data_IF_169287663374
#
_entry.id   IF_169287663374
#
_cell.length_a   1.000
_cell.length_b   1.000
_cell.length_c   1.000
_cell.angle_alpha   90.00
_cell.angle_beta   90.00
_cell.angle_gamma   90.00
#
_symmetry.space_group_name_H-M   'P 1'
#
loop_
_entity.id
_entity.type
_entity.pdbx_description
1 polymer ?
#
# COMPACT_ATOMS: atom_id res chain seq x y z
N UNK A 1 -25.23 15.05 -21.66
CA UNK A 1 -24.70 14.35 -20.44
C UNK A 1 -23.75 13.46 -20.71
N UNK A 2 -22.51 13.83 -20.43
CA UNK A 2 -21.00 12.92 -20.75
C UNK A 2 -21.64 11.46 -20.27
N UNK A 3 -21.51 10.44 -20.68
CA UNK A 3 -21.95 8.73 -20.32
C UNK A 3 -20.92 8.91 -18.85
N UNK A 4 -21.48 8.44 -17.54
CA UNK A 4 -20.53 8.27 -16.81
C UNK A 4 -19.53 7.19 -16.80
N UNK A 5 -18.01 7.48 -16.48
CA UNK A 5 -16.97 6.48 -16.96
C UNK A 5 -16.86 5.13 -15.57
N UNK A 6 -17.53 3.81 -16.35
CA UNK A 6 -16.87 2.69 -15.90
C UNK A 6 -15.95 1.69 -16.15
N UNK A 7 -15.89 0.89 -15.15
CA UNK A 7 -14.90 -0.34 -15.36
C UNK A 7 -15.42 -1.01 -16.70
N UNK A 8 -14.47 -1.11 -17.63
CA UNK A 8 -14.52 -1.83 -18.19
C UNK A 8 -13.38 -2.59 -18.71
N UNK A 9 -13.43 -3.95 -19.22
CA UNK A 9 -12.32 -5.39 -19.66
C UNK A 9 -11.98 -4.91 -20.77
N UNK A 10 -10.81 -4.15 -21.53
CA UNK A 10 -10.22 -4.11 -22.56
C UNK A 10 -10.12 -5.20 -23.71
N UNK A 11 -10.47 -5.19 -24.67
CA UNK A 11 -10.44 -6.15 -25.14
C UNK A 11 -9.39 -7.38 -25.74
N UNK A 12 -8.14 -6.83 -25.13
CA UNK A 12 -6.63 -6.91 -25.29
C UNK A 12 -6.19 -7.43 -24.14
N UNK A 13 -6.91 -7.17 -23.11
CA UNK A 13 -6.21 -7.47 -21.63
C UNK A 13 -6.51 -8.66 -21.18
N UNK A 14 -5.46 -9.52 -19.99
CA UNK A 14 -5.78 -10.99 -20.46
C UNK A 14 -4.94 -10.74 -18.57
N UNK A 15 -5.49 -11.79 -17.75
CA UNK A 15 -5.09 -11.93 -16.24
C UNK A 15 -4.80 -13.28 -16.34
N UNK A 16 -3.43 -13.27 -15.32
CA UNK A 16 -2.76 -14.99 -15.05
C UNK A 16 -2.57 -14.81 -13.74
N UNK A 17 -3.15 -15.98 -13.48
CA UNK A 17 -2.71 -16.41 -12.24
C UNK A 17 -1.86 -17.66 -11.67
N UNK A 18 -2.00 -18.64 -10.74
CA UNK A 18 -1.59 -19.82 -10.46
C UNK A 18 -2.32 -20.64 -11.12
N UNK A 19 -3.55 -20.54 -11.07
CA UNK A 19 -4.36 -21.68 -11.68
C UNK A 19 -5.44 -20.89 -13.00
N UNK A 20 -5.25 -20.04 -13.27
CA UNK A 20 -6.08 -19.53 -14.56
C UNK A 20 -5.26 -18.21 -15.21
N UNK A 21 -5.69 -18.71 -16.51
CA UNK A 21 -5.28 -17.51 -17.63
C UNK A 21 -6.93 -17.07 -18.29
N UNK A 22 -7.31 -15.79 -18.51
CA UNK A 22 -9.10 -15.30 -18.49
C UNK A 22 -7.95 -14.24 -19.49
N UNK A 23 -8.54 -14.26 -21.11
CA UNK A 23 -8.06 -13.01 -22.08
C UNK A 23 -9.66 -12.25 -22.36
N UNK A 24 -10.59 -12.74 -21.84
CA UNK A 24 -12.08 -11.89 -21.93
C UNK A 24 -12.95 -12.60 -20.14
N UNK A 25 -13.66 -11.08 -19.57
CA UNK A 25 -14.59 -12.37 -18.67
C UNK A 25 -16.02 -12.87 -19.45
N UNK A 26 -16.03 -14.20 -19.07
CA UNK A 26 -16.99 -14.84 -19.57
C UNK A 26 -18.03 -14.24 -18.67
N UNK A 27 -19.20 -13.68 -19.45
CA UNK A 27 -20.09 -13.05 -18.52
C UNK A 27 -21.39 -14.01 -18.87
N UNK A 28 -21.53 -15.23 -18.75
CA UNK A 28 -22.05 -16.37 -19.04
C UNK A 28 -21.93 -17.38 -17.67
N UNK A 29 -20.80 -16.98 -17.63
CA UNK A 29 -19.91 -17.69 -15.79
C UNK A 29 -20.68 -17.15 -14.90
N UNK A 30 -21.51 -15.91 -14.84
CA UNK A 30 -22.02 -15.57 -13.85
C UNK A 30 -23.43 -14.79 -14.15
N UNK A 31 -24.56 -15.27 -13.01
CA UNK A 31 -25.90 -15.12 -13.34
C UNK A 31 -26.38 -13.94 -12.87
N UNK A 32 -27.66 -13.75 -12.64
CA UNK A 32 -28.38 -12.48 -11.88
C UNK A 32 -28.47 -12.77 -10.28
N UNK A 33 -28.33 -13.95 -10.09
CA UNK A 33 -28.38 -14.31 -8.55
C UNK A 33 -26.85 -14.10 -7.89
N UNK A 34 -25.82 -14.33 -8.60
CA UNK A 34 -24.35 -14.08 -8.28
C UNK A 34 -24.80 -13.05 -7.59
N UNK A 35 -24.26 -12.79 -6.23
CA UNK A 35 -24.09 -11.50 -5.62
C UNK A 35 -23.02 -11.27 -4.60
N UNK A 36 -21.81 -12.24 -4.92
CA UNK A 36 -20.62 -12.64 -3.97
C UNK A 36 -19.76 -13.81 -4.76
N UNK A 37 -18.67 -13.25 -4.58
CA UNK A 37 -17.08 -13.92 -5.37
C UNK A 37 -16.49 -14.37 -4.71
N UNK A 38 -16.13 -15.11 -3.84
CA UNK A 38 -14.66 -15.32 -3.90
C UNK A 38 -13.73 -14.84 -4.04
N UNK A 39 -11.97 -14.23 -3.10
CA UNK A 39 -11.03 -13.98 -3.74
C UNK A 39 -9.95 -14.67 -4.08
N UNK A 40 -10.33 -16.10 -3.78
CA UNK A 40 -8.92 -17.22 -3.67
C UNK A 40 -8.71 -17.57 -5.15
N UNK A 41 -9.35 -17.53 -6.03
CA UNK A 41 -9.24 -17.57 -7.66
C UNK A 41 -9.97 -15.87 -8.18
N UNK A 42 -8.35 -15.27 -8.15
CA UNK A 42 -8.13 -13.76 -8.52
C UNK A 42 -8.70 -13.37 -9.81
N UNK A 43 -8.59 -14.53 -10.50
CA UNK A 43 -8.93 -14.42 -12.33
C UNK A 43 -10.29 -14.33 -12.02
N UNK A 44 -11.11 -15.51 -11.09
CA UNK A 44 -12.07 -15.73 -11.23
C UNK A 44 -13.17 -14.23 -10.47
N UNK A 45 -12.48 -13.79 -9.50
CA UNK A 45 -12.77 -12.33 -8.63
C UNK A 45 -12.84 -10.54 -9.61
N UNK A 46 -11.76 -11.13 -10.88
CA UNK A 46 -11.62 -9.78 -11.36
C UNK A 46 -12.65 -10.09 -13.18
N UNK A 47 -13.02 -11.10 -12.86
CA UNK A 47 -13.93 -11.64 -13.80
C UNK A 47 -15.87 -10.88 -13.46
N UNK A 48 -15.74 -11.51 -12.58
CA UNK A 48 -16.89 -10.98 -11.47
C UNK A 48 -16.74 -9.48 -11.23
N UNK A 49 -16.30 -8.71 -10.69
CA UNK A 49 -15.72 -7.56 -11.03
C UNK A 49 -16.02 -6.69 -11.95
N UNK A 50 -15.81 -6.83 -13.36
CA UNK A 50 -15.74 -6.48 -14.49
C UNK A 50 -17.46 -6.64 -15.38
N UNK A 51 -17.79 -7.92 -14.95
CA UNK A 51 -19.13 -8.62 -15.08
C UNK A 51 -20.16 -7.47 -14.59
N UNK A 52 -19.51 -6.80 -13.01
CA UNK A 52 -20.62 -6.59 -12.24
C UNK A 52 -21.02 -4.91 -12.56
N UNK A 53 -19.96 -4.63 -13.01
CA UNK A 53 -19.85 -2.91 -13.24
C UNK A 53 -20.26 -2.97 -14.75
N UNK A 54 -19.88 -3.71 -15.87
CA UNK A 54 -20.33 -3.57 -17.45
C UNK A 54 -21.81 -4.23 -17.12
N UNK A 55 -22.34 -4.83 -16.29
CA UNK A 55 -24.18 -5.19 -16.48
C UNK A 55 -24.59 -3.88 -15.49
N UNK A 56 -24.02 -2.78 -15.06
CA UNK A 56 -24.31 -2.27 -13.97
C UNK A 56 -25.02 -2.60 -12.90
N UNK A 57 -24.73 -3.89 -12.55
CA UNK A 57 -25.62 -4.62 -11.05
C UNK A 57 -25.86 -3.57 -10.11
N UNK A 58 -24.20 -2.80 -9.75
CA UNK A 58 -24.28 -2.61 -8.38
C UNK A 58 -23.27 -1.97 -8.11
N UNK A 59 -23.31 -1.48 -6.54
CA UNK A 59 -21.99 -1.29 -6.02
C UNK A 59 -21.23 -2.50 -5.40
N UNK A 60 -19.72 -2.15 -5.75
CA UNK A 60 -18.93 -3.59 -5.76
C UNK A 60 -18.07 -3.43 -4.68
N UNK A 61 -18.87 -4.04 -3.36
CA UNK A 61 -17.86 -4.00 -2.22
C UNK A 61 -16.39 -5.26 -2.30
N UNK A 62 -15.05 -4.74 -1.77
CA UNK A 62 -14.20 -5.45 -1.98
C UNK A 62 -13.95 -5.42 -0.56
N UNK A 63 -14.00 -6.97 0.11
CA UNK A 63 -13.58 -7.48 1.58
C UNK A 63 -12.18 -8.29 1.41
N UNK A 64 -12.36 -8.37 2.50
CA UNK A 64 -10.74 -9.49 2.78
C UNK A 64 -10.79 -10.95 2.38
N UNK A 65 -12.10 -11.39 1.53
CA UNK A 65 -12.66 -12.83 1.44
C UNK A 65 -13.24 -13.17 0.15
N UNK A 66 -13.81 -11.83 -0.50
CA UNK A 66 -14.98 -11.66 -0.98
C UNK A 66 -15.29 -10.37 -1.83
N UNK A 67 -15.40 -10.59 -2.85
CA UNK A 67 -16.12 -9.21 -3.61
C UNK A 67 -17.95 -9.69 -3.69
N UNK A 68 -18.94 -8.62 -3.41
CA UNK A 68 -20.33 -8.39 -3.13
C UNK A 68 -20.58 -7.42 -4.08
N UNK A 69 -22.01 -7.67 -4.47
CA UNK A 69 -22.96 -6.43 -5.32
C UNK A 69 -23.50 -6.42 -3.89
N UNK A 70 -24.10 -4.45 -4.23
CA UNK A 70 -24.90 -4.35 -3.65
C UNK A 70 -25.75 -3.77 -4.37
N UNK A 71 -27.08 -3.84 -4.73
CA UNK A 71 -27.84 -2.92 -5.44
C UNK A 71 -28.31 -1.48 -5.44
N UNK A 72 -28.20 -0.64 -6.25
CA UNK A 72 -27.89 0.77 -6.42
C UNK A 72 -28.78 1.22 -7.30
N UNK A 73 -29.97 2.40 -6.82
CA UNK A 73 -30.15 2.82 -7.91
C UNK A 73 -29.52 3.96 -8.79
N UNK A 74 -28.40 4.17 -8.17
CA UNK A 74 -27.33 5.53 -9.08
C UNK A 74 -26.31 4.46 -9.77
N UNK A 75 -25.44 5.46 -10.22
CA UNK A 75 -24.25 4.91 -10.74
C UNK A 75 -23.32 3.92 -10.04
N UNK A 76 -23.19 2.52 -10.48
CA UNK A 76 -22.45 1.80 -9.36
C UNK A 76 -20.54 2.67 -9.22
N UNK A 77 -20.57 2.32 -7.57
CA UNK A 77 -19.49 2.49 -7.02
C UNK A 77 -18.51 1.46 -6.42
N UNK A 78 -17.51 1.93 -6.33
CA UNK A 78 -16.31 0.86 -6.00
C UNK A 78 -16.25 1.09 -4.46
N UNK A 79 -16.40 0.03 -3.45
CA UNK A 79 -16.36 0.06 -2.14
C UNK A 79 -14.94 -0.75 -1.95
N UNK A 80 -14.00 -0.43 -1.08
CA UNK A 80 -12.45 -0.98 -0.90
C UNK A 80 -12.81 -0.72 0.29
N UNK A 81 -11.86 -1.54 0.95
CA UNK A 81 -11.18 -1.56 2.48
C UNK A 81 -10.38 -0.89 2.74
N UNK A 82 -9.94 -0.28 3.54
CA UNK A 82 -8.73 0.94 3.96
C UNK A 82 -7.93 -0.54 4.91
N UNK A 83 -6.48 -0.08 4.44
CA UNK A 83 -5.62 -1.11 5.68
C UNK A 83 -5.18 -0.49 6.35
N UNK A 84 -6.15 -0.32 7.19
CA UNK A 84 -6.06 0.38 8.34
C UNK A 84 -5.68 -0.42 9.17
N UNK A 85 -4.15 0.02 10.01
CA UNK A 85 -3.49 -1.09 11.18
C UNK A 85 -4.11 -1.13 12.56
N UNK A 86 -4.74 0.35 12.47
CA UNK A 86 -5.42 0.29 14.39
C UNK A 86 -6.73 0.11 14.45
N UNK A 87 -7.60 -0.02 13.54
CA UNK A 87 -8.46 -0.24 13.36
C UNK A 87 -9.91 -1.14 12.77
N UNK A 88 -10.80 -1.43 12.98
CA UNK A 88 -11.49 -2.35 11.93
C UNK A 88 -11.65 -1.87 10.57
N UNK A 89 -11.79 -2.51 9.62
CA UNK A 89 -11.23 -2.10 8.04
C UNK A 89 -12.45 -1.06 7.68
N UNK A 90 -12.53 0.21 7.22
CA UNK A 90 -13.57 0.98 6.80
C UNK A 90 -13.97 0.88 5.34
N UNK A 91 -14.75 1.01 5.15
CA UNK A 91 -15.21 0.67 3.38
C UNK A 91 -15.21 2.65 2.88
N UNK A 92 -14.18 2.71 1.94
CA UNK A 92 -14.53 3.61 1.04
C UNK A 92 -15.09 3.40 0.06
N UNK A 93 -15.69 4.76 -0.63
CA UNK A 93 -16.92 4.36 -1.69
C UNK A 93 -16.17 5.42 -3.18
N UNK A 94 -15.62 4.97 -3.72
CA UNK A 94 -15.23 5.43 -5.00
C UNK A 94 -15.79 5.30 -6.37
N UNK A 95 -15.79 6.23 -6.67
CA UNK A 95 -16.15 6.60 -8.30
C UNK A 95 -15.12 5.71 -9.01
N UNK A 96 -15.38 5.24 -10.26
CA UNK A 96 -14.30 4.84 -11.05
C UNK A 96 -13.93 5.37 -12.19
N UNK A 97 -14.45 6.65 -12.40
CA UNK A 97 -13.49 8.17 -12.92
C UNK A 97 -12.48 8.41 -11.81
N UNK A 98 -12.55 7.91 -10.19
CA UNK A 98 -11.28 8.34 -9.65
C UNK A 98 -10.13 8.12 -9.78
N UNK A 99 -10.38 6.38 -10.31
CA UNK A 99 -8.87 5.69 -10.48
C UNK A 99 -8.59 5.97 -12.10
N UNK A 100 -9.78 5.71 -12.57
CA UNK A 100 -9.58 6.04 -14.19
C UNK A 100 -8.65 6.75 -15.02
N UNK A 101 -8.84 7.93 -14.19
CA UNK A 101 -7.97 9.19 -14.41
C UNK A 101 -6.75 9.18 -13.99
N UNK A 102 -6.60 8.42 -12.88
CA UNK A 102 -5.27 7.84 -12.61
C UNK A 102 -4.38 7.36 -13.54
N UNK A 103 -5.35 6.06 -14.16
CA UNK A 103 -4.66 4.98 -14.87
C UNK A 103 -4.02 5.71 -16.24
N UNK A 104 -5.23 7.03 -16.51
CA UNK A 104 -4.49 7.75 -17.78
C UNK A 104 -3.14 8.42 -17.92
N UNK A 105 -2.95 8.97 -16.83
CA UNK A 105 -1.24 9.12 -16.33
C UNK A 105 -0.68 8.35 -16.17
N UNK A 106 -0.69 6.89 -15.72
CA UNK A 106 0.23 6.00 -15.58
C UNK A 106 0.93 5.58 -16.77
N UNK A 107 -0.54 4.97 -17.27
CA UNK A 107 -0.22 4.61 -19.22
C UNK A 107 0.43 5.69 -19.83
N UNK A 108 0.90 7.15 -19.48
CA UNK A 108 1.89 7.81 -20.42
C UNK A 108 3.10 7.94 -19.89
N UNK A 109 3.07 7.46 -18.57
CA UNK A 109 4.13 7.44 -18.02
C UNK A 109 5.18 6.48 -17.66
N UNK A 110 4.44 5.44 -17.68
CA UNK A 110 5.06 4.06 -17.44
C UNK A 110 4.58 2.82 -18.80
N UNK A 111 3.90 3.07 -19.56
CA UNK A 111 3.23 2.67 -20.82
C UNK A 111 1.87 2.07 -20.21
N UNK A 112 1.70 1.21 -21.48
CA UNK A 112 0.24 0.67 -21.37
C UNK A 112 -0.12 -0.40 -22.12
N UNK A 113 -0.72 -0.29 -23.23
CA UNK A 113 -1.21 -1.38 -23.53
C UNK A 113 0.17 -2.14 -24.10
N UNK A 114 0.28 -3.84 -23.71
CA UNK A 114 1.73 -4.51 -24.11
C UNK A 114 2.66 -4.54 -22.94
N UNK A 115 1.90 -4.14 -21.75
CA UNK A 115 2.70 -3.69 -20.69
C UNK A 115 2.42 -5.48 -19.80
N UNK A 116 3.10 -5.83 -19.27
CA UNK A 116 2.62 -7.19 -18.29
C UNK A 116 2.34 -6.14 -16.60
N UNK A 117 1.82 -6.28 -16.12
CA UNK A 117 1.76 -5.75 -14.39
C UNK A 117 1.54 -6.88 -13.47
N UNK A 118 2.73 -6.94 -13.16
CA UNK A 118 2.62 -7.91 -11.80
C UNK A 118 1.97 -7.00 -10.86
N UNK A 119 1.68 -8.52 -9.85
CA UNK A 119 1.33 -7.88 -8.05
C UNK A 119 1.87 -9.13 -7.33
N UNK A 120 2.14 -8.78 -5.90
CA UNK A 120 2.77 -9.68 -4.91
C UNK A 120 1.63 -9.93 -3.80
N UNK A 121 0.73 -8.98 -3.86
CA UNK A 121 -0.55 -9.19 -2.63
C UNK A 121 -1.91 -9.27 -3.29
N UNK A 122 -2.62 -9.76 -2.10
CA UNK A 122 -3.60 -9.71 -2.16
C UNK A 122 -4.97 -8.76 -2.94
N UNK A 123 -6.18 -9.25 -3.65
CA UNK A 123 -7.10 -8.23 -4.51
C UNK A 123 -7.92 -7.24 -3.40
N UNK A 124 -8.44 -7.89 -1.81
CA UNK A 124 -8.73 -7.01 -1.11
C UNK A 124 -7.29 -5.98 -0.81
N UNK A 125 -6.51 -5.75 -0.94
CA UNK A 125 -5.62 -4.64 -1.43
C UNK A 125 -5.67 -3.64 -2.19
N UNK A 126 -5.98 -2.45 -1.11
CA UNK A 126 -6.56 -1.11 -2.48
C UNK A 126 -5.18 -1.18 -3.93
N UNK A 127 -4.06 -1.41 -3.66
CA UNK A 127 -2.94 -1.14 -4.39
C UNK A 127 -3.18 -2.53 -5.25
N UNK A 128 -3.06 -3.96 -4.93
CA UNK A 128 -3.23 -4.92 -5.69
C UNK A 128 -4.57 -4.67 -6.58
N UNK A 129 -5.82 -4.47 -6.35
CA UNK A 129 -6.74 -4.11 -6.63
C UNK A 129 -6.84 -3.28 -8.15
N UNK A 130 -6.28 -2.05 -7.16
CA UNK A 130 -5.90 -0.85 -8.34
C UNK A 130 -5.21 -1.28 -9.53
N UNK A 131 -4.00 -1.49 -9.12
CA UNK A 131 -2.45 -2.57 -10.07
C UNK A 131 -3.57 -3.72 -11.27
N UNK A 132 -4.47 -4.16 -10.81
CA UNK A 132 -5.55 -5.60 -11.68
C UNK A 132 -6.19 -4.40 -12.19
N UNK A 133 -7.24 -3.33 -11.65
CA UNK A 133 -8.14 -2.33 -12.81
C UNK A 133 -7.52 -1.93 -13.76
N UNK A 134 -5.97 -1.11 -12.93
CA UNK A 134 -5.13 -0.74 -14.25
C UNK A 134 -4.93 -1.36 -15.48
N UNK A 135 -4.41 -2.15 -15.24
CA UNK A 135 -3.90 -3.47 -16.31
C UNK A 135 -5.03 -3.86 -17.22
N UNK A 136 -6.06 -4.25 -16.45
CA UNK A 136 -7.50 -4.84 -17.43
C UNK A 136 -7.96 -3.86 -18.16
N UNK A 137 -8.42 -2.49 -17.42
CA UNK A 137 -8.94 -1.18 -18.28
C UNK A 137 -7.90 -0.72 -19.49
N UNK A 138 -6.89 -1.07 -19.44
CA UNK A 138 -5.64 -0.45 -20.36
C UNK A 138 -5.26 -1.63 -21.02
N UNK A 139 -5.56 -2.31 -21.38
CA UNK A 139 -5.51 -3.40 -22.18
C UNK A 139 -3.91 -4.07 -21.69
N UNK A 140 -3.91 -4.31 -20.83
CA UNK A 140 -2.69 -4.66 -20.30
C UNK A 140 -2.60 -6.05 -20.31
N UNK A 141 -1.62 -6.93 -19.53
CA UNK A 141 -1.83 -8.30 -19.45
C UNK A 141 -1.31 -8.14 -17.67
N UNK A 142 -2.87 -8.73 -16.95
CA UNK A 142 -2.09 -8.63 -15.22
C UNK A 142 -1.89 -10.12 -15.03
N UNK A 143 -0.93 -10.08 -14.15
CA UNK A 143 -0.28 -11.16 -13.10
C UNK A 143 -0.15 -11.42 -11.95
N UNK A 144 -1.45 -11.79 -11.43
CA UNK A 144 -1.74 -11.84 -10.32
C UNK A 144 -0.13 -13.57 -9.42
N UNK A 145 0.72 -13.02 -8.40
CA UNK A 145 1.64 -13.38 -8.41
C UNK A 145 1.14 -13.95 -7.13
N UNK A 146 0.36 -13.64 -6.62
CA UNK A 146 0.13 -14.13 -4.77
C UNK A 146 -0.41 -15.15 -4.69
N UNK A 147 0.30 -16.28 -3.76
CA UNK A 147 -0.52 -17.48 -3.16
C UNK A 147 0.67 -18.22 -4.31
N UNK A 148 1.48 -18.19 -5.65
CA UNK A 148 2.40 -18.76 -6.34
C UNK A 148 3.97 -19.43 -5.44
N UNK A 149 4.28 -20.39 -5.34
CA UNK A 149 5.40 -21.33 -4.61
C UNK A 149 6.74 -20.21 -4.66
N UNK A 150 6.60 -20.09 -6.18
CA UNK A 150 7.54 -19.16 -6.62
C UNK A 150 7.38 -17.94 -7.39
N UNK A 151 6.96 -16.80 -6.46
CA UNK A 151 6.75 -15.19 -7.11
C UNK A 151 7.58 -14.58 -8.24
N UNK A 152 9.16 -15.34 -7.76
CA UNK A 152 10.20 -14.45 -9.03
C UNK A 152 9.72 -15.37 -9.75
N UNK A 153 10.10 -17.10 -9.75
CA UNK A 153 9.85 -17.42 -11.38
C UNK A 153 8.61 -17.03 -11.83
N UNK A 154 7.71 -17.10 -11.51
CA UNK A 154 6.41 -17.20 -12.10
C UNK A 154 5.87 -15.42 -12.64
N UNK A 155 6.83 -14.12 -12.03
CA UNK A 155 7.41 -13.22 -12.28
C UNK A 155 7.95 -13.25 -13.85
N UNK A 156 8.63 -13.90 -13.89
CA UNK A 156 9.83 -14.38 -15.05
C UNK A 156 9.25 -15.11 -15.90
N UNK A 157 8.80 -16.11 -15.69
CA UNK A 157 8.22 -17.17 -16.59
C UNK A 157 6.75 -16.19 -17.52
N UNK A 158 6.31 -15.00 -16.72
CA UNK A 158 5.34 -14.11 -17.81
C UNK A 158 5.68 -13.38 -18.00
N UNK A 159 7.16 -12.73 -17.93
CA UNK A 159 8.04 -11.66 -18.75
C UNK A 159 7.04 -10.49 -18.05
N UNK A 160 7.21 -10.22 -16.94
CA UNK A 160 6.15 -8.89 -16.12
C UNK A 160 7.12 -7.68 -16.39
N UNK A 161 6.55 -6.90 -16.91
CA UNK A 161 7.47 -5.63 -16.79
C UNK A 161 7.17 -4.36 -16.31
N UNK A 162 6.20 -4.61 -15.16
CA UNK A 162 5.69 -3.54 -14.40
C UNK A 162 5.52 -4.38 -13.14
N UNK A 163 5.94 -4.12 -11.75
CA UNK A 163 5.58 -4.66 -10.43
C UNK A 163 4.95 -3.54 -9.33
N UNK A 164 3.59 -3.50 -9.30
CA UNK A 164 3.53 -3.13 -7.95
C UNK A 164 3.51 -3.76 -6.76
N UNK A 165 4.11 -3.10 -5.40
CA UNK A 165 4.27 -3.79 -4.54
C UNK A 165 4.32 -2.97 -3.06
N UNK A 166 4.10 -3.14 -2.31
CA UNK A 166 4.98 -2.50 -1.02
C UNK A 166 6.50 -2.60 -0.49
N UNK A 167 7.00 -1.75 -0.12
CA UNK A 167 8.32 -1.88 0.25
C UNK A 167 8.41 -3.03 1.12
N UNK A 168 7.98 -3.83 1.96
CA UNK A 168 7.80 -4.46 2.63
C UNK A 168 8.05 -5.58 2.08
N UNK A 169 6.76 -6.36 1.39
CA UNK A 169 6.53 -7.04 0.48
C UNK A 169 7.89 -7.48 -0.66
N UNK A 170 8.71 -6.01 -0.93
CA UNK A 170 10.26 -6.11 -1.85
C UNK A 170 11.15 -6.96 -1.25
N UNK A 171 11.41 -6.18 0.04
CA UNK A 171 11.92 -6.58 1.19
C UNK A 171 12.08 -8.16 1.39
N UNK A 172 10.87 -9.03 1.73
CA UNK A 172 10.85 -10.30 1.89
C UNK A 172 11.23 -11.02 0.61
N UNK A 173 10.98 -10.74 -0.47
CA UNK A 173 11.44 -11.21 -2.10
C UNK A 173 12.56 -11.16 -1.68
N UNK A 174 13.38 -10.22 -2.14
CA UNK A 174 14.51 -9.66 -1.97
C UNK A 174 15.66 -10.70 -1.25
N UNK A 175 15.39 -10.45 -0.24
CA UNK A 175 16.06 -11.56 0.90
C UNK A 175 15.83 -13.31 0.86
N UNK A 176 14.66 -13.61 0.22
CA UNK A 176 14.50 -15.02 -0.78
C UNK A 176 15.02 -15.21 -1.70
N UNK A 177 15.23 -14.07 -2.55
CA UNK A 177 15.80 -14.41 -3.40
C UNK A 177 16.59 -15.80 -4.26
N UNK A 178 17.95 -16.18 -3.30
CA UNK A 178 18.79 -17.21 -3.28
C UNK A 178 19.42 -16.70 -4.50
N UNK A 179 19.85 -15.22 -5.39
CA UNK A 179 20.71 -15.71 -6.31
C UNK A 179 19.78 -15.21 -7.90
N UNK A 180 18.09 -15.35 -7.15
CA UNK A 180 17.33 -15.15 -8.58
C UNK A 180 17.00 -13.69 -8.74
N UNK A 181 17.12 -13.16 -9.99
CA UNK A 181 17.06 -11.84 -10.39
C UNK A 181 15.71 -11.94 -11.22
N UNK A 182 14.72 -10.65 -11.17
CA UNK A 182 13.88 -10.39 -12.31
C UNK A 182 14.24 -9.17 -13.08
N UNK A 183 14.78 -9.74 -14.10
CA UNK A 183 15.60 -8.47 -14.82
C UNK A 183 14.72 -8.24 -16.13
N UNK A 184 13.53 -8.78 -16.19
CA UNK A 184 12.79 -7.98 -17.46
C UNK A 184 11.64 -7.26 -16.65
N UNK A 185 11.63 -6.83 -15.56
CA UNK A 185 11.00 -5.28 -15.17
C UNK A 185 11.84 -4.14 -15.58
N UNK A 186 10.57 -3.58 -16.02
CA UNK A 186 11.09 -2.06 -16.42
C UNK A 186 10.87 -1.13 -15.16
N UNK A 187 9.82 -1.37 -14.97
CA UNK A 187 9.30 -0.33 -13.45
C UNK A 187 8.71 -1.03 -12.20
N UNK A 188 9.10 -0.76 -11.09
CA UNK A 188 8.70 -1.01 -10.14
C UNK A 188 8.42 0.17 -9.12
N UNK A 189 6.90 0.17 -9.15
CA UNK A 189 5.86 0.95 -8.53
C UNK A 189 5.86 0.67 -6.79
N UNK A 190 6.66 1.38 -6.18
CA UNK A 190 6.87 1.22 -4.46
C UNK A 190 5.53 1.96 -3.76
N UNK A 191 4.32 1.76 -2.63
CA UNK A 191 3.44 2.35 -2.20
C UNK A 191 3.07 1.56 -0.86
N UNK A 192 2.54 2.14 0.09
CA UNK A 192 2.13 2.07 1.25
C UNK A 192 3.07 1.71 2.28
N UNK A 193 4.29 2.01 2.38
CA UNK A 193 5.39 2.16 2.99
C UNK A 193 6.68 3.26 2.78
N UNK A 194 7.98 2.65 3.71
CA UNK A 194 9.24 4.04 3.61
C UNK A 194 9.80 2.64 3.11
N UNK A 195 10.66 3.55 2.12
CA UNK A 195 11.69 2.70 1.24
C UNK A 195 13.03 3.07 2.31
N UNK A 196 13.51 2.30 2.88
CA UNK A 196 14.47 2.53 3.34
C UNK A 196 16.51 2.00 2.07
N UNK A 197 17.20 2.37 2.70
CA UNK A 197 18.26 1.88 1.86
C UNK A 197 18.73 0.95 1.82
N UNK A 198 18.65 0.14 3.17
CA UNK A 198 19.22 -1.32 2.45
C UNK A 198 18.06 -1.92 1.86
N UNK A 199 16.68 -1.82 1.72
CA UNK A 199 15.45 -1.92 0.57
C UNK A 199 15.96 -1.82 -0.25
N UNK A 200 16.16 -0.31 -0.54
CA UNK A 200 16.61 -0.13 -1.69
C UNK A 200 17.55 -0.77 -2.48
N UNK A 201 18.81 -1.16 -1.92
CA UNK A 201 19.40 -1.79 -2.44
C UNK A 201 19.60 -3.37 -2.67
N UNK A 202 18.66 -3.51 -1.81
CA UNK A 202 18.47 -5.35 -2.26
C UNK A 202 17.24 -5.33 -3.53
N UNK A 203 16.57 -4.20 -3.44
CA UNK A 203 15.38 -4.41 -4.71
C UNK A 203 16.49 -4.27 -6.10
N UNK A 204 17.44 -3.50 -5.63
CA UNK A 204 17.85 -2.72 -7.56
C UNK A 204 19.11 -3.76 -7.33
N UNK A 205 19.56 -4.81 -6.11
CA UNK A 205 20.37 -6.45 -6.50
C UNK A 205 19.16 -7.55 -7.24
N UNK A 206 18.13 -7.50 -6.94
CA UNK A 206 17.02 -8.46 -6.98
C UNK A 206 16.32 -7.84 -8.76
N UNK A 207 16.04 -6.33 -8.83
CA UNK A 207 15.56 -5.96 -10.26
C UNK A 207 16.68 -4.67 -11.49
N UNK A 208 17.59 -5.48 -11.48
CA UNK A 208 18.88 -4.77 -11.97
C UNK A 208 18.31 -3.76 -13.20
N UNK A 209 17.57 -3.78 -13.62
CA UNK A 209 17.41 -3.19 -15.00
C UNK A 209 16.06 -2.16 -14.88
N UNK A 210 15.36 -2.34 -13.73
CA UNK A 210 14.01 -1.41 -13.00
C UNK A 210 14.27 -0.26 -12.79
N UNK A 211 13.39 0.56 -12.66
CA UNK A 211 13.01 2.05 -12.97
C UNK A 211 12.16 1.73 -11.38
N UNK A 212 13.39 1.72 -10.18
CA UNK A 212 12.38 2.22 -9.41
C UNK A 212 11.56 3.53 -8.78
N UNK A 213 10.40 3.58 -8.61
CA UNK A 213 9.57 4.88 -8.23
C UNK A 213 8.53 4.47 -6.65
N UNK A 214 9.12 5.42 -5.94
CA UNK A 214 8.09 5.49 -4.68
C UNK A 214 6.89 5.82 -4.88
N UNK A 215 5.82 5.82 -4.62
CA UNK A 215 4.79 6.77 -4.41
C UNK A 215 4.22 6.45 -3.06
N UNK A 216 3.81 7.79 -3.05
CA UNK A 216 2.83 7.87 -1.44
C UNK A 216 1.11 8.52 -2.00
N UNK A 217 0.46 7.78 -0.83
CA UNK A 217 -1.03 7.71 -1.17
C UNK A 217 -1.75 6.76 -0.07
N UNK A 218 -2.80 7.05 -0.23
CA UNK A 218 -3.78 6.31 0.79
C UNK A 218 -4.88 5.61 0.18
N UNK A 219 -5.65 4.67 0.39
CA UNK A 219 -7.05 4.44 -0.45
C UNK A 219 -7.62 5.33 -0.52
N UNK A 220 -7.71 6.75 0.43
CA UNK A 220 -8.69 7.98 0.27
C UNK A 220 -8.66 8.67 -0.79
N UNK A 221 -7.26 8.85 -1.30
CA UNK A 221 -6.15 10.01 -2.03
C UNK A 221 -5.88 9.51 -3.70
N UNK A 222 -5.86 7.99 -3.14
CA UNK A 222 -5.30 7.29 -4.30
C UNK A 222 -3.91 7.97 -4.59
N UNK A 223 -3.11 8.33 -5.35
CA UNK A 223 -1.73 8.79 -5.47
C UNK A 223 -1.96 10.16 -5.33
N UNK A 224 -0.62 10.91 -4.27
CA UNK A 224 -0.79 12.13 -3.43
C UNK A 224 0.45 12.54 -4.61
N UNK A 225 2.12 11.72 -4.50
CA UNK A 225 2.97 12.13 -4.97
C UNK A 225 4.00 10.93 -5.67
N UNK A 226 5.41 11.42 -6.06
CA UNK A 226 5.75 9.44 -6.49
C UNK A 226 7.53 10.54 -6.39
N UNK A 227 8.13 9.77 -6.63
CA UNK A 227 9.45 9.70 -6.84
C UNK A 227 10.12 9.57 -8.12
N UNK A 228 10.77 10.81 -8.44
CA UNK A 228 12.23 10.46 -9.59
C UNK A 228 13.39 10.41 -9.69
N UNK A 229 14.01 10.60 -10.64
CA UNK A 229 15.86 10.10 -10.69
C UNK A 229 16.11 11.21 -9.88
N UNK A 230 15.79 12.53 -9.21
CA UNK A 230 16.44 13.43 -8.79
C UNK A 230 15.94 13.50 -7.32
N UNK A 231 15.14 12.66 -6.77
CA UNK A 231 14.15 12.54 -5.38
C UNK A 231 14.86 11.88 -4.48
N UNK A 232 15.44 12.68 -3.48
CA UNK A 232 15.89 12.30 -2.14
C UNK A 232 14.98 11.36 -1.83
N UNK A 233 16.20 10.06 -1.10
CA UNK A 233 15.19 8.40 -1.02
C UNK A 233 14.48 9.08 0.73
N UNK A 234 14.97 9.79 1.60
CA UNK A 234 13.67 9.63 2.26
C UNK A 234 12.67 10.89 2.27
N UNK A 235 12.49 11.13 0.83
CA UNK A 235 11.09 11.97 0.26
C UNK A 235 10.36 11.12 -0.52
N UNK A 236 9.20 11.63 -0.55
CA UNK A 236 8.17 10.28 -0.99
C UNK A 236 7.85 11.45 -2.95
N UNK A 237 8.89 12.23 -3.23
CA UNK A 237 8.78 12.79 -3.87
C UNK A 237 8.18 14.02 -4.30
N UNK A 238 7.95 14.28 -6.11
CA UNK A 238 7.20 15.66 -6.13
C UNK A 238 5.34 14.76 -6.14
N UNK A 239 4.62 16.01 -6.13
CA UNK A 239 3.18 15.49 -6.47
C UNK A 239 2.88 15.02 -7.45
N UNK A 240 1.62 14.40 -7.54
CA UNK A 240 1.39 13.13 -8.73
C UNK A 240 0.92 14.47 -9.93
N UNK A 241 0.59 14.42 -11.42
CA UNK A 241 0.42 15.16 -12.23
C UNK A 241 -1.47 15.46 -11.94
N UNK A 242 -1.93 16.39 -11.84
CA UNK A 242 -3.25 16.82 -11.21
C UNK A 242 -3.08 16.90 -10.00
N UNK A 243 -2.61 16.68 -9.01
CA UNK A 243 -2.46 16.48 -7.54
C UNK A 243 -2.03 17.76 -7.32
N UNK A 244 -3.28 18.21 -6.13
CA UNK A 244 -2.49 19.93 -5.38
C UNK A 244 -2.09 19.51 -3.85
N UNK A 245 -1.13 19.79 -3.45
CA UNK A 245 -1.03 19.48 -1.87
C UNK A 245 -0.69 20.91 -1.34
N UNK A 246 -1.45 20.70 0.09
CA UNK A 246 -1.26 22.44 0.89
C UNK A 246 -0.29 21.39 2.48
N UNK A 247 0.13 22.19 2.93
CA UNK A 247 -0.04 21.88 4.46
C UNK A 247 -0.47 22.97 5.16
N UNK A 248 -1.46 22.45 6.22
CA UNK A 248 -1.97 23.08 7.53
C UNK A 248 -1.26 23.16 8.68
N UNK A 249 -1.78 24.16 9.78
CA UNK A 249 -1.68 23.90 11.39
C UNK A 249 0.46 23.65 11.23
N UNK A 250 1.03 24.42 10.49
CA UNK A 250 2.20 24.19 9.61
C UNK A 250 3.30 24.34 11.55
N UNK A 251 3.77 23.43 12.30
CA UNK A 251 4.86 23.63 13.60
C UNK A 251 5.60 24.82 12.82
N UNK A 252 5.93 25.74 13.28
CA UNK A 252 6.83 26.84 13.41
C UNK A 252 8.63 26.22 13.48
N UNK A 253 8.94 25.46 13.99
CA UNK A 253 9.82 24.64 14.74
C UNK A 253 10.43 23.23 13.57
N UNK A 254 9.47 22.38 13.06
CA UNK A 254 9.87 21.59 12.52
C UNK A 254 9.38 21.64 11.11
N UNK A 255 8.37 22.74 10.56
CA UNK A 255 8.04 22.75 9.35
C UNK A 255 7.21 21.69 9.11
N UNK A 256 6.82 21.14 10.27
CA UNK A 256 5.50 19.80 9.57
C UNK A 256 4.00 20.37 9.55
N UNK A 257 3.10 20.36 8.92
CA UNK A 257 1.89 20.67 8.88
C UNK A 257 1.16 19.31 8.76
N UNK A 258 0.15 19.50 8.74
CA UNK A 258 -0.88 18.68 8.09
C UNK A 258 -1.42 18.53 6.71
N UNK A 259 -0.93 17.28 6.12
CA UNK A 259 -1.15 17.23 4.89
C UNK A 259 -2.56 17.05 4.14
N UNK A 260 -2.88 17.85 3.09
CA UNK A 260 -4.34 18.57 2.48
C UNK A 260 -3.62 18.32 1.19
N UNK A 261 -4.94 17.40 0.53
CA UNK A 261 -4.96 16.78 -1.05
C UNK A 261 -5.91 17.13 -1.77
N UNK A 262 -5.85 17.93 -2.99
CA UNK A 262 -6.73 18.15 -3.80
C UNK A 262 -6.65 17.37 -5.16
N UNK A 263 -7.39 16.47 -5.75
CA UNK A 263 -7.26 15.88 -7.50
C UNK A 263 -8.47 15.51 -7.61
N UNK A 264 -8.71 14.85 -9.02
CA UNK A 264 -9.05 14.07 -9.61
C UNK A 264 -9.98 12.47 -9.31
N UNK A 265 -8.70 12.33 -7.97
CA UNK A 265 -7.88 10.97 -7.76
C UNK A 265 -8.92 10.73 -6.47
N UNK A 266 -9.48 11.15 -5.74
CA UNK A 266 -10.22 11.40 -4.74
C UNK A 266 -11.09 10.15 -4.48
N UNK A 267 -11.26 9.58 -3.53
CA UNK A 267 -12.60 8.89 -3.18
C UNK A 267 -13.89 9.96 -2.53
N UNK A 268 -15.15 9.39 -2.97
CA UNK A 268 -15.92 10.02 -2.44
C UNK A 268 -16.42 9.89 -0.80
N UNK A 269 -15.61 9.36 0.07
CA UNK A 269 -15.80 9.20 1.38
C UNK A 269 -16.13 8.23 1.81
N UNK A 270 -16.42 8.15 2.89
CA UNK A 270 -16.79 6.76 3.33
C UNK A 270 -17.88 6.27 3.53
N UNK A 271 -18.14 4.77 3.39
CA UNK A 271 -19.26 4.15 3.64
C UNK A 271 -20.44 4.21 4.46
N UNK A 272 -19.29 4.45 5.23
CA UNK A 272 -20.08 4.74 7.33
C UNK A 272 -19.65 5.93 7.09
N UNK A 273 -21.28 6.83 7.54
CA UNK A 273 -20.70 8.24 7.94
C UNK A 273 -20.28 8.64 8.91
N UNK A 274 -20.01 7.93 9.82
CA UNK A 274 -19.62 7.57 11.29
C UNK A 274 -18.35 7.09 11.18
N UNK A 275 -17.76 6.91 9.97
CA UNK A 275 -16.20 6.41 10.16
C UNK A 275 -15.35 7.73 10.18
N UNK A 276 -14.41 7.67 10.92
CA UNK A 276 -13.28 8.50 11.20
C UNK A 276 -11.85 8.32 10.83
N UNK A 277 -10.90 9.56 10.38
CA UNK A 277 -9.65 9.13 9.86
C UNK A 277 -9.21 9.97 8.84
N UNK A 278 -10.16 10.61 7.75
CA UNK A 278 -10.18 10.92 7.09
C UNK A 278 -10.94 12.13 7.31
N UNK A 279 -10.31 13.39 6.64
CA UNK A 279 -11.43 14.53 6.74
C UNK A 279 -11.58 14.96 5.27
N UNK A 280 -12.65 15.30 4.55
CA UNK A 280 -12.74 16.13 3.35
C UNK A 280 -14.01 17.40 3.69
N UNK A 281 -13.26 18.44 3.07
CA UNK A 281 -13.60 19.64 3.27
C UNK A 281 -13.40 20.33 1.90
N UNK A 282 -14.48 21.23 1.33
CA UNK A 282 -14.23 22.07 0.21
C UNK A 282 -13.43 21.58 -1.31
N UNK A 283 -13.82 19.83 -1.19
CA UNK A 283 -12.72 19.37 -2.73
C UNK A 283 -11.32 18.94 -1.88
N UNK A 284 -11.04 19.31 -0.50
CA UNK A 284 -9.83 18.60 -0.24
C UNK A 284 -9.87 17.73 1.02
N UNK A 285 -9.26 16.77 0.81
CA UNK A 285 -8.94 15.47 1.73
C UNK A 285 -7.39 15.52 2.77
N UNK A 286 -7.87 15.65 4.11
CA UNK A 286 -6.46 15.20 5.00
C UNK A 286 -6.80 13.73 5.65
N UNK A 287 -5.72 13.15 5.43
CA UNK A 287 -5.37 12.06 6.00
C UNK A 287 -5.32 11.52 7.47
N UNK A 288 -5.04 12.74 7.98
CA UNK A 288 -4.22 12.72 9.01
C UNK A 288 -2.79 12.61 9.26
N UNK A 289 -2.04 12.75 7.93
CA UNK A 289 -0.80 12.24 8.07
C UNK A 289 0.17 14.11 8.23
N UNK A 290 1.03 13.67 8.61
CA UNK A 290 1.81 15.65 8.61
C UNK A 290 3.14 15.33 8.00
N UNK A 291 3.80 16.13 7.51
CA UNK A 291 4.80 16.41 6.57
C UNK A 291 5.22 17.46 6.11
N UNK A 292 6.61 17.94 5.24
CA UNK A 292 6.91 19.13 5.26
C UNK A 292 7.38 19.15 3.72
N UNK A 293 7.69 20.32 2.79
CA UNK A 293 8.44 20.08 1.52
C UNK A 293 9.86 21.03 1.44
N UNK A 294 10.66 20.42 1.00
CA UNK A 294 11.75 21.02 0.97
C UNK A 294 11.39 22.09 -0.45
N UNK A 295 13.28 23.25 -0.64
CA UNK A 295 13.01 24.51 -1.60
C UNK A 295 12.72 23.16 -3.16
N UNK A 296 13.05 22.14 -3.35
CA UNK A 296 12.80 21.81 -4.71
C UNK A 296 11.54 21.08 -5.01
N UNK A 297 10.38 21.06 -4.08
CA UNK A 297 9.28 20.70 -3.85
C UNK A 297 8.92 18.94 -3.51
N UNK A 298 9.73 18.44 -3.06
CA UNK A 298 9.67 16.90 -2.67
C UNK A 298 8.76 16.98 -1.15
N UNK A 299 8.35 16.06 -0.88
CA UNK A 299 7.18 15.80 -0.11
C UNK A 299 7.73 14.81 1.01
N UNK A 300 7.91 15.42 2.24
CA UNK A 300 8.41 14.38 3.12
C UNK A 300 7.53 14.19 3.95
N UNK A 301 7.09 12.71 4.49
CA UNK A 301 6.22 12.35 5.69
C UNK A 301 6.89 12.15 6.89
N UNK A 302 6.44 12.86 8.01
CA UNK A 302 6.95 12.91 9.24
C UNK A 302 6.00 11.38 10.55
N UNK A 303 4.80 11.46 9.98
CA UNK A 303 3.78 9.79 10.28
C UNK A 303 2.72 10.27 10.57
N UNK A 304 1.69 9.61 11.17
CA UNK A 304 0.81 9.60 11.11
C UNK A 304 0.36 10.36 12.51
N UNK A 305 -0.39 11.27 12.72
CA UNK A 305 -0.98 12.71 14.12
C UNK A 305 -1.50 11.01 14.97
N UNK A 306 -2.00 9.85 14.80
CA UNK A 306 -2.61 8.92 15.56
C UNK A 306 -1.76 8.05 15.58
N UNK A 307 -0.93 8.02 15.41
CA UNK A 307 0.34 6.51 15.76
C UNK A 307 1.24 7.66 16.90
N UNK A 308 1.43 8.70 16.31
CA UNK A 308 2.36 9.29 17.40
C UNK A 308 2.31 9.71 19.23
N UNK A 309 2.98 8.81 20.15
CA UNK A 309 2.93 9.38 21.34
C UNK A 309 3.74 9.58 22.21
N UNK A 310 3.32 10.00 23.59
CA UNK A 310 4.37 10.79 24.31
C UNK A 310 5.50 9.99 25.31
N UNK A 311 6.99 9.93 25.28
CA UNK A 311 7.62 9.54 26.38
C UNK A 311 8.58 9.99 27.21
N UNK A 312 8.07 10.51 28.27
CA UNK A 312 8.47 11.48 29.24
C UNK A 312 8.74 13.23 28.27
N UNK A 313 6.99 13.76 28.21
CA UNK A 313 6.58 14.79 27.10
C UNK A 313 7.62 15.13 25.86
N UNK A 314 8.02 13.77 25.14
CA UNK A 314 8.83 13.63 23.93
C UNK A 314 7.62 13.02 23.35
N UNK A 315 7.82 14.11 21.99
CA UNK A 315 6.73 13.14 20.82
C UNK A 315 7.56 11.83 20.12
N UNK A 316 7.34 11.11 20.03
CA UNK A 316 7.78 9.79 19.39
C UNK A 316 6.99 9.42 18.11
N UNK A 317 7.60 9.70 16.80
CA UNK A 317 7.04 8.66 15.81
C UNK A 317 7.58 7.27 15.84
N UNK A 318 6.30 6.69 15.92
CA UNK A 318 7.06 5.07 15.79
C UNK A 318 7.25 4.69 14.33
N UNK A 319 7.42 5.64 13.37
CA UNK A 319 7.96 5.51 12.15
C UNK A 319 9.73 5.78 11.52
N UNK A 320 10.07 7.11 12.55
CA UNK A 320 11.11 6.98 12.50
C UNK A 320 11.96 5.66 13.47
N UNK A 321 11.47 5.32 14.47
CA UNK A 321 12.49 4.07 14.69
C UNK A 321 12.10 2.70 13.60
N UNK A 322 10.97 2.72 12.96
CA UNK A 322 10.83 2.04 12.26
C UNK A 322 12.09 1.62 11.23
N UNK A 323 12.10 3.32 10.26
CA UNK A 323 12.96 3.46 9.42
C UNK A 323 14.41 3.12 9.95
N UNK A 324 14.63 3.66 10.86
CA UNK A 324 15.99 3.73 11.79
C UNK A 324 15.79 2.14 11.70
N UNK A 325 15.98 0.97 12.40
CA UNK A 325 15.91 -0.52 12.20
C UNK A 325 16.07 -0.90 10.91
N UNK A 326 15.30 -0.65 10.26
CA UNK A 326 15.04 -1.46 8.68
C UNK A 326 16.27 -1.05 7.65
N UNK A 327 16.53 0.22 8.22
CA UNK A 327 17.49 0.81 7.03
C UNK A 327 19.04 0.45 7.82
N UNK A 328 19.76 -0.55 8.99
CA UNK A 328 20.64 -0.91 9.58
C UNK A 328 20.63 -1.76 9.98
N UNK A 329 19.55 -2.80 9.97
CA UNK A 329 19.89 -4.30 10.30
C UNK A 329 18.91 -5.26 8.62
N UNK A 330 19.14 -6.38 8.71
CA UNK A 330 18.21 -7.36 7.96
C UNK A 330 16.90 -7.99 8.27
N UNK A 331 16.73 -7.15 9.36
CA UNK A 331 15.16 -7.35 10.29
C UNK A 331 13.89 -7.56 8.32
N UNK A 332 13.09 -8.77 8.59
CA UNK A 332 12.39 -8.69 7.58
C UNK A 332 11.28 -7.50 7.62
N UNK A 333 11.02 -7.19 8.88
CA UNK A 333 9.99 -6.20 9.02
C UNK A 333 10.14 -5.75 10.58
N UNK A 334 9.04 -4.29 10.83
CA UNK A 334 9.44 -3.53 12.17
C UNK A 334 8.12 -2.96 12.61
N UNK A 335 8.13 -2.97 13.47
CA UNK A 335 6.60 -2.49 14.44
C UNK A 335 7.14 -1.75 15.65
N UNK A 336 6.59 -0.08 16.06
CA UNK A 336 6.73 0.10 17.01
C UNK A 336 5.53 0.43 17.63
N UNK A 337 5.21 0.38 18.88
CA UNK A 337 3.96 0.14 19.59
C UNK A 337 4.19 1.05 21.09
N UNK A 338 3.18 2.03 21.15
CA UNK A 338 3.25 2.57 22.46
C UNK A 338 2.44 1.44 23.78
N UNK A 339 3.25 1.70 24.38
CA UNK A 339 3.19 0.53 25.76
C UNK A 339 2.76 1.77 27.16
N UNK A 340 1.19 1.65 27.78
CA UNK A 340 1.50 2.83 28.53
C UNK A 340 2.13 2.33 30.11
N UNK A 341 2.85 3.40 30.62
CA UNK A 341 4.18 3.31 31.62
C UNK A 341 4.04 4.69 32.46
N UNK A 342 3.56 4.38 33.37
CA UNK A 342 2.78 5.11 34.40
C UNK A 342 4.06 6.35 34.78
N UNK A 343 5.51 6.23 34.90
CA UNK A 343 6.46 7.17 35.33
C UNK A 343 7.16 8.28 33.63
N UNK A 344 6.70 7.12 32.89
CA UNK A 344 6.98 8.79 31.28
C UNK A 344 5.74 8.94 30.66
N UNK A 345 4.44 8.35 30.89
CA UNK A 345 3.38 8.20 30.08
C UNK A 345 3.42 7.30 29.05
N UNK A 346 4.41 7.02 28.39
CA UNK A 346 4.70 5.40 27.55
C UNK A 346 5.73 5.13 27.71
N UNK A 347 5.97 3.87 27.29
CA UNK A 347 6.57 2.93 26.59
C UNK A 347 7.05 2.44 25.37
N UNK A 348 8.38 2.78 24.17
CA UNK A 348 7.92 2.12 23.12
C UNK A 348 8.44 0.53 23.15
N UNK A 349 7.66 -0.36 22.50
CA UNK A 349 7.79 -1.36 22.58
C UNK A 349 7.97 -1.69 20.64
N UNK A 350 9.27 -2.04 20.70
CA UNK A 350 10.06 -2.37 18.94
C UNK A 350 9.77 -4.04 18.99
N UNK A 351 8.76 -3.99 18.02
CA UNK A 351 8.64 -5.52 17.70
C UNK A 351 9.69 -5.66 15.94
N UNK A 352 9.92 -6.64 16.04
CA UNK A 352 10.73 -7.26 14.87
C UNK A 352 10.58 -8.68 14.47
N UNK A 353 10.87 -8.90 13.32
CA UNK A 353 10.58 -9.81 11.88
C UNK A 353 11.90 -10.95 11.49
N UNK A 354 12.80 -11.63 12.39
CA UNK A 354 14.14 -12.40 11.90
C UNK A 354 13.83 -13.75 12.14
N UNK A 355 14.44 -14.70 11.82
CA UNK A 355 14.42 -16.02 12.18
C UNK A 355 16.07 -15.83 12.42
N UNK A 356 17.65 -14.78 12.49
CA UNK A 356 18.23 -14.73 12.81
C UNK A 356 18.59 -13.87 14.10
N UNK A 357 19.24 -14.64 14.88
CA UNK A 357 19.34 -13.78 16.18
C UNK A 357 20.23 -12.84 16.11
N UNK A 358 21.35 -12.64 14.75
CA UNK A 358 22.26 -11.39 14.99
C UNK A 358 21.60 -10.07 14.72
N UNK A 359 20.54 -10.08 13.63
CA UNK A 359 19.53 -9.24 13.60
C UNK A 359 18.89 -8.47 14.79
N UNK A 360 18.64 -9.60 16.19
CA UNK A 360 18.08 -9.51 17.11
C UNK A 360 18.81 -8.57 18.33
N UNK A 361 20.33 -8.86 18.12
CA UNK A 361 21.25 -8.10 18.87
C UNK A 361 22.05 -6.83 18.04
N UNK A 362 21.94 -6.54 16.68
CA UNK A 362 22.05 -5.29 15.80
C UNK A 362 20.80 -4.31 16.62
N UNK A 363 19.92 -4.69 16.30
CA UNK A 363 17.93 -4.01 16.80
C UNK A 363 18.59 -3.46 18.59
N UNK A 364 18.82 -4.64 19.32
CA UNK A 364 19.40 -3.80 20.53
C UNK A 364 20.51 -3.03 20.59
N UNK A 365 21.68 -2.83 19.86
CA UNK A 365 22.63 -2.42 19.85
C UNK A 365 21.64 -0.95 19.18
N UNK A 366 20.68 -0.68 18.32
CA UNK A 366 20.09 0.26 17.58
C UNK A 366 19.70 1.05 18.84
N UNK A 367 18.58 0.40 19.67
CA UNK A 367 18.10 1.19 20.94
C UNK A 367 18.85 1.52 21.74
N UNK A 368 19.61 0.85 22.08
CA UNK A 368 20.85 1.07 23.22
C UNK A 368 21.41 2.68 22.74
N UNK A 369 22.10 2.91 21.81
CA UNK A 369 23.27 3.43 21.14
C UNK A 369 23.00 4.63 20.50
N UNK A 370 21.56 4.23 19.74
CA UNK A 370 21.80 5.24 18.38
C UNK A 370 20.43 5.87 18.61
N UNK A 371 19.28 5.23 19.46
CA UNK A 371 18.22 5.72 19.94
C UNK A 371 18.30 7.10 21.04
N UNK A 372 17.71 8.50 20.89
CA UNK A 372 17.62 9.37 22.18
C UNK A 372 17.61 8.40 22.95
N UNK A 373 17.94 9.36 24.22
CA UNK A 373 18.09 8.35 25.73
C UNK A 373 16.73 8.60 25.93
N UNK A 374 15.65 9.31 26.34
CA UNK A 374 14.26 9.03 26.77
C UNK A 374 13.92 7.87 25.82
N UNK A 375 14.60 7.23 24.66
CA UNK A 375 14.03 6.12 24.31
C UNK A 375 15.07 4.63 24.40
N UNK A 376 15.97 4.77 24.86
CA UNK A 376 16.77 3.45 25.81
C UNK A 376 16.42 2.82 26.30
N UNK A 377 15.01 3.01 27.39
CA UNK A 377 14.44 1.94 27.69
C UNK A 377 13.23 1.09 26.93
N UNK A 378 12.83 1.30 25.73
CA UNK A 378 12.11 0.72 24.75
C UNK A 378 12.44 -0.88 24.41
N UNK A 379 11.62 -1.79 25.38
CA UNK A 379 11.69 -2.98 24.94
C UNK A 379 11.94 -3.48 23.45
N UNK A 380 12.59 -4.34 23.79
CA UNK A 380 12.66 -5.08 22.33
C UNK A 380 11.31 -6.36 22.05
N UNK A 381 10.61 -6.66 21.09
CA UNK A 381 10.17 -7.94 21.08
C UNK A 381 10.67 -8.68 19.76
N UNK A 382 10.91 -9.83 19.60
CA UNK A 382 11.91 -10.58 18.63
C UNK A 382 9.90 -12.00 18.22
N UNK A 383 9.93 -11.87 17.06
CA UNK A 383 9.02 -12.79 16.16
C UNK A 383 10.28 -13.54 15.23
N UNK A 384 9.71 -14.75 14.60
CA UNK A 384 9.87 -15.35 13.80
C UNK A 384 9.09 -15.12 12.57
N UNK A 385 9.37 -15.48 11.72
CA UNK A 385 9.09 -14.89 10.40
C UNK A 385 7.93 -15.07 10.08
N UNK A 386 7.58 -16.21 10.34
CA UNK A 386 6.56 -16.92 10.10
C UNK A 386 5.04 -16.69 11.03
N UNK A 387 5.44 -16.30 12.35
CA UNK A 387 4.98 -16.00 13.49
C UNK A 387 4.40 -14.73 13.04
N UNK A 388 4.99 -13.47 12.37
CA UNK A 388 4.97 -12.00 12.26
C UNK A 388 3.48 -12.14 11.89
N UNK A 389 2.70 -11.08 12.30
CA UNK A 389 1.37 -11.12 12.02
C UNK A 389 1.51 -9.94 10.63
N UNK A 390 0.50 -10.30 9.95
CA UNK A 390 0.43 -9.49 8.64
C UNK A 390 -1.07 -8.78 8.26
N UNK A 391 -1.45 -7.64 7.84
CA UNK A 391 -2.47 -7.79 7.35
C UNK A 391 -2.72 -7.87 5.77
N UNK A 392 -3.71 -8.40 4.93
CA UNK A 392 -3.82 -8.87 3.38
C UNK A 392 -3.02 -8.00 2.90
N UNK A 393 -3.07 -6.51 2.96
CA UNK A 393 -1.89 -5.52 2.75
C UNK A 393 0.05 -5.71 2.26
N UNK A 394 0.59 -6.94 3.47
CA UNK A 394 1.40 -7.29 3.76
C UNK A 394 2.11 -6.45 4.88
N UNK A 395 1.65 -5.45 5.58
CA UNK A 395 1.98 -4.41 6.70
C UNK A 395 2.03 -5.12 7.42
N UNK A 396 1.86 -4.60 8.52
CA UNK A 396 2.36 -5.14 10.01
C UNK A 396 0.78 -4.84 10.47
N UNK A 397 0.63 -6.26 10.87
CA UNK A 397 -1.02 -5.91 11.86
C UNK A 397 -0.60 -5.35 13.54
N UNK A 398 -0.66 -4.04 13.71
CA UNK A 398 -0.38 -3.49 14.90
C UNK A 398 -1.20 -3.95 16.16
N UNK A 399 -2.65 -3.93 15.65
CA UNK A 399 -3.60 -4.62 16.95
C UNK A 399 -3.33 -6.07 17.01
N UNK A 400 -2.36 -7.28 16.22
CA UNK A 400 -2.27 -8.26 16.68
C UNK A 400 -1.26 -8.33 17.31
N UNK A 401 -0.42 -7.44 16.74
CA UNK A 401 0.93 -7.42 17.92
C UNK A 401 0.90 -6.85 19.16
N UNK A 402 -0.29 -5.64 19.11
CA UNK A 402 -0.41 -5.19 20.79
C UNK A 402 -0.98 -6.39 21.86
N UNK A 403 -2.12 -6.76 21.11
CA UNK A 403 -2.54 -8.46 21.57
C UNK A 403 -1.40 -9.39 21.90
N UNK A 404 -0.75 -9.77 21.32
CA UNK A 404 0.51 -10.69 21.48
C UNK A 404 1.59 -10.00 22.65
N UNK A 405 1.83 -8.71 22.78
CA UNK A 405 2.28 -8.11 23.70
C UNK A 405 2.00 -7.88 24.77
N UNK A 406 0.59 -7.72 24.87
CA UNK A 406 0.04 -7.40 26.41
C UNK A 406 -0.61 -9.10 26.85
N UNK A 407 -0.07 -9.77 26.00
CA UNK A 407 -0.54 -11.46 26.66
C UNK A 407 0.56 -12.04 26.76
N UNK A 408 1.65 -11.73 26.56
CA UNK A 408 3.30 -11.96 27.15
C UNK A 408 3.78 -11.01 28.48
#
# INVERSE_FOLDING_TARGET
MSAALTFSWHPDATIISADACLSHPDHRAFSTDDITCPLDDQARAMAFFFYAFEQGRGDVAVSARDMSIFATANTPMLLCQTGGTTASPKRIRRSCASWMNSFAVNMRRFGGTGHRIATLGHLSHSLTLYAACEALVSGATYIAAQGCISQIKFINDHRSTVLYATPTQMRALALRARGQVLDGLQYILLGGGVLDQLTLDLVRKLCPNAQIRQFYGATETSFISITDDTSPLSSVGKPFEGVDVTLADVDPETGNGDIWVRSPYLADGYDDPNATGATWRDGWVCVGEQGSFDALGNLYIAGRKGRMFLVADKNVFPEDIETLILAHTNAQACAVLAQPEPLRGARAVVCVASDDAEVVQDVHLIIKNTLPPHLHAAQLRHFLIDDWPVLPSGKPDLRRLAQLIEAS
#
